data_IF_780335124405
#
_entry.id   IF_780335124405
#
_cell.length_a   1.000
_cell.length_b   1.000
_cell.length_c   1.000
_cell.angle_alpha   90.00
_cell.angle_beta   90.00
_cell.angle_gamma   90.00
#
_symmetry.space_group_name_H-M   'P 1'
#
loop_
_entity.id
_entity.type
_entity.pdbx_description
1 polymer ?
#
# COMPACT_ATOMS: atom_id res chain seq x y z
N UNK A 1 27.25 0.83 2.60
CA UNK A 1 26.39 1.96 2.14
C UNK A 1 25.82 2.58 3.14
N UNK A 2 25.22 3.75 3.09
CA UNK A 2 24.51 4.84 3.99
C UNK A 2 23.12 4.93 3.18
N UNK A 3 22.45 4.32 4.40
CA UNK A 3 20.78 4.56 3.73
C UNK A 3 20.23 5.99 5.08
N UNK A 4 19.86 6.92 4.53
CA UNK A 4 19.52 8.19 4.58
C UNK A 4 17.69 8.39 4.58
N UNK A 5 16.84 8.36 5.89
CA UNK A 5 15.60 8.40 5.71
C UNK A 5 14.86 9.28 4.71
N UNK A 6 15.80 10.78 4.23
CA UNK A 6 14.85 11.52 3.51
C UNK A 6 15.69 11.00 2.12
N UNK A 7 16.29 9.86 2.01
CA UNK A 7 16.62 9.67 0.50
C UNK A 7 15.10 9.57 -0.28
N UNK A 8 15.41 10.46 -1.32
CA UNK A 8 14.13 9.84 -2.38
C UNK A 8 14.92 8.98 -3.54
N UNK A 9 13.57 7.65 -3.40
CA UNK A 9 13.46 6.32 -4.20
C UNK A 9 12.56 6.93 -5.29
N UNK A 10 12.83 6.03 -6.17
CA UNK A 10 12.33 5.77 -7.46
C UNK A 10 11.60 4.52 -7.99
N UNK A 11 10.55 4.38 -7.74
CA UNK A 11 9.92 2.78 -8.03
C UNK A 11 9.11 2.05 -9.12
N UNK A 12 9.18 0.83 -9.66
CA UNK A 12 8.83 0.83 -10.69
C UNK A 12 7.93 -0.05 -9.72
N UNK A 13 6.44 -0.36 -10.27
CA UNK A 13 5.54 -1.42 -9.45
C UNK A 13 4.74 -1.70 -10.16
N UNK A 14 4.92 -2.96 -11.04
CA UNK A 14 3.88 -3.33 -11.99
C UNK A 14 4.22 -2.54 -13.59
N UNK A 15 5.25 -1.58 -13.32
CA UNK A 15 5.11 -0.63 -14.71
C UNK A 15 4.86 0.71 -14.13
N UNK A 16 4.20 0.69 -13.15
CA UNK A 16 3.48 2.57 -12.62
C UNK A 16 4.52 2.54 -11.69
N UNK A 17 5.12 4.10 -11.96
CA UNK A 17 6.07 4.60 -11.80
C UNK A 17 5.70 5.27 -10.04
N UNK A 18 6.59 5.68 -9.56
CA UNK A 18 6.42 6.11 -7.97
C UNK A 18 7.80 6.85 -7.15
N UNK A 19 7.38 7.99 -6.67
CA UNK A 19 8.69 8.38 -6.10
C UNK A 19 8.24 8.86 -4.66
N UNK A 20 9.35 8.52 -3.97
CA UNK A 20 8.85 8.80 -2.58
C UNK A 20 9.73 8.93 -1.61
N UNK A 21 9.91 8.92 -0.37
CA UNK A 21 11.34 9.03 0.58
C UNK A 21 11.32 7.93 1.22
N UNK A 22 12.66 7.32 1.59
CA UNK A 22 12.95 5.93 2.43
C UNK A 22 12.24 5.98 3.84
N UNK A 23 12.01 7.11 4.64
CA UNK A 23 11.29 6.92 5.56
C UNK A 23 9.75 6.76 5.82
N UNK A 24 9.47 7.27 4.27
CA UNK A 24 7.98 6.41 4.04
C UNK A 24 7.61 5.25 3.77
N UNK A 25 8.35 4.41 2.97
CA UNK A 25 8.54 3.74 2.93
C UNK A 25 8.99 1.97 3.99
N UNK A 26 9.63 2.99 4.93
CA UNK A 26 10.54 2.15 6.27
C UNK A 26 9.36 2.95 7.36
N UNK A 27 8.30 3.29 7.71
CA UNK A 27 7.39 3.38 8.67
C UNK A 27 7.26 2.49 9.43
N UNK A 28 6.82 1.23 8.85
CA UNK A 28 6.21 0.17 9.37
C UNK A 28 7.61 -0.82 8.90
N UNK A 29 8.22 -0.73 10.31
CA UNK A 29 9.67 -1.51 9.92
C UNK A 29 9.49 -3.17 9.76
N UNK A 30 8.05 -3.74 10.70
CA UNK A 30 7.65 -4.89 9.93
C UNK A 30 6.70 -5.60 8.75
N UNK A 31 6.81 -4.33 8.11
CA UNK A 31 6.21 -4.76 6.70
C UNK A 31 7.11 -5.34 5.80
N UNK A 32 7.05 -5.82 4.39
CA UNK A 32 7.75 -6.76 3.54
C UNK A 32 8.75 -4.57 3.00
N UNK A 33 8.05 -3.55 2.88
CA UNK A 33 8.60 -2.86 1.99
C UNK A 33 9.65 -1.87 3.09
N UNK A 34 9.42 -2.38 4.61
CA UNK A 34 10.33 -1.66 5.79
C UNK A 34 11.53 -2.24 5.60
N UNK A 35 11.39 -3.33 5.72
CA UNK A 35 11.72 -4.90 5.07
C UNK A 35 13.31 -4.35 4.14
N UNK A 36 12.87 -4.34 3.26
CA UNK A 36 13.23 -3.71 1.60
C UNK A 36 14.03 -2.54 2.16
N UNK A 37 14.04 -1.69 2.46
CA UNK A 37 14.40 -0.27 2.42
C UNK A 37 14.91 0.37 3.40
N UNK A 38 14.99 -0.94 4.46
CA UNK A 38 15.96 -1.07 5.34
C UNK A 38 16.95 -1.80 5.34
N UNK A 39 17.47 -2.41 4.19
CA UNK A 39 18.62 -3.17 3.74
C UNK A 39 18.35 -4.85 4.26
N UNK A 40 17.20 -4.97 4.76
CA UNK A 40 17.10 -6.26 5.43
C UNK A 40 17.41 -7.72 4.19
N UNK A 41 16.49 -7.25 2.93
CA UNK A 41 15.94 -7.63 2.24
C UNK A 41 16.92 -7.30 0.98
N UNK A 42 17.16 -7.89 -0.15
CA UNK A 42 17.48 -7.60 -1.36
C UNK A 42 16.46 -7.24 -2.13
N UNK A 43 17.19 -6.09 -3.14
CA UNK A 43 16.51 -5.34 -3.57
C UNK A 43 16.79 -5.53 -5.27
N UNK A 44 15.91 -5.33 -6.12
CA UNK A 44 16.29 -5.21 -7.88
C UNK A 44 15.76 -3.73 -7.96
N UNK A 45 16.89 -3.35 -9.24
CA UNK A 45 16.45 -2.22 -10.03
C UNK A 45 16.35 -2.59 -11.28
N UNK A 46 15.59 -1.49 -12.20
CA UNK A 46 15.57 -1.60 -13.55
C UNK A 46 16.75 -0.69 -14.31
N UNK A 47 17.02 -0.51 -15.35
CA UNK A 47 17.70 0.37 -16.37
C UNK A 47 17.77 1.78 -15.86
N UNK A 48 16.19 1.89 -15.45
CA UNK A 48 16.48 3.64 -14.95
C UNK A 48 16.83 3.84 -13.45
N UNK A 49 17.44 2.90 -12.62
CA UNK A 49 17.56 2.82 -11.62
C UNK A 49 16.84 2.67 -10.69
N UNK A 50 15.50 2.78 -11.37
CA UNK A 50 14.11 2.24 -9.98
C UNK A 50 13.96 0.85 -9.21
N UNK A 51 13.55 0.59 -7.83
CA UNK A 51 13.41 -0.07 -7.46
C UNK A 51 11.77 -0.89 -8.16
N UNK A 52 12.24 -2.12 -8.55
CA UNK A 52 11.11 -3.28 -9.05
C UNK A 52 10.40 -3.89 -7.86
N UNK A 53 9.03 -3.83 -7.78
CA UNK A 53 7.94 -4.45 -7.29
C UNK A 53 7.22 -5.03 -8.25
N UNK A 54 7.05 -6.25 -8.20
CA UNK A 54 6.06 -7.57 -8.89
C UNK A 54 4.68 -7.26 -7.94
N UNK A 55 3.89 -5.86 -8.15
CA UNK A 55 2.64 -5.64 -7.28
C UNK A 55 1.92 -4.97 -8.54
N UNK A 56 0.81 -4.91 -8.21
CA UNK A 56 -0.32 -4.01 -9.02
C UNK A 56 -0.21 -2.83 -9.03
N UNK A 57 0.39 -1.92 -9.83
CA UNK A 57 0.83 -0.55 -10.09
C UNK A 57 0.02 0.20 -9.79
N UNK A 58 -1.60 0.56 -10.02
CA UNK A 58 -2.74 1.14 -9.80
C UNK A 58 -2.69 1.48 -8.83
N UNK A 59 -2.84 0.34 -8.34
CA UNK A 59 -3.12 -0.55 -6.48
C UNK A 59 -2.25 0.35 -5.53
N UNK A 60 -1.37 0.30 -5.71
CA UNK A 60 0.35 0.67 -5.16
C UNK A 60 0.12 2.43 -4.69
N UNK A 61 -0.90 3.07 -5.13
CA UNK A 61 -1.27 4.71 -5.16
C UNK A 61 -1.29 4.40 -3.94
N UNK A 62 -2.84 3.70 -3.42
CA UNK A 62 -3.41 3.52 -1.61
C UNK A 62 -2.69 2.89 -0.87
N UNK A 63 -2.06 2.55 -0.99
CA UNK A 63 -0.84 1.55 -0.39
C UNK A 63 -0.13 2.64 0.13
N UNK A 64 0.98 3.32 -0.88
CA UNK A 64 1.59 4.21 -0.96
C UNK A 64 0.99 6.11 0.31
N UNK A 65 -0.31 6.04 -0.33
CA UNK A 65 -1.18 7.30 0.63
C UNK A 65 -1.01 6.84 2.17
N UNK A 66 -1.28 5.85 2.08
CA UNK A 66 -1.28 4.66 3.79
C UNK A 66 -0.24 5.31 4.22
N UNK A 67 1.18 4.69 4.09
CA UNK A 67 2.23 5.18 4.17
C UNK A 67 2.56 6.67 4.40
N UNK A 68 2.36 7.32 3.59
CA UNK A 68 2.64 8.90 3.71
C UNK A 68 1.70 9.41 4.95
N UNK A 69 0.34 8.86 4.87
CA UNK A 69 -0.19 9.54 5.97
C UNK A 69 -0.98 9.02 6.90
N UNK A 70 -0.98 7.65 7.12
CA UNK A 70 -1.64 6.90 8.38
C UNK A 70 -2.93 6.42 7.91
N UNK A 71 -4.00 7.21 7.00
CA UNK A 71 -5.18 6.51 6.65
C UNK A 71 -5.23 6.48 5.37
N UNK A 72 -6.66 5.30 5.32
CA UNK A 72 -7.03 4.69 4.14
C UNK A 72 -7.78 6.15 3.32
N UNK A 73 -7.13 6.26 2.26
CA UNK A 73 -7.97 7.65 1.48
C UNK A 73 -8.16 6.97 0.02
N UNK A 74 -9.48 6.79 -0.40
CA UNK A 74 -9.79 5.82 -1.32
C UNK A 74 -10.83 6.81 -2.14
N UNK A 75 -10.82 7.13 -3.67
CA UNK A 75 -11.86 7.91 -4.17
C UNK A 75 -12.88 7.13 -3.76
N UNK A 76 -14.39 7.97 -4.03
CA UNK A 76 -15.92 8.08 -4.01
C UNK A 76 -15.80 6.58 -4.79
N UNK A 77 -16.63 5.90 -4.25
CA UNK A 77 -17.29 4.49 -5.40
C UNK A 77 -16.17 3.85 -5.79
N UNK A 78 -15.11 3.48 -4.59
CA UNK A 78 -14.13 2.58 -4.69
C UNK A 78 -14.99 1.29 -4.80
N UNK A 79 -14.38 1.01 -5.76
CA UNK A 79 -14.62 -0.67 -5.64
C UNK A 79 -13.76 -2.15 -5.64
N UNK A 80 -12.76 -1.62 -6.18
CA UNK A 80 -11.33 -2.59 -6.16
C UNK A 80 -10.81 -3.19 -5.11
N UNK A 81 -11.72 -3.26 -3.69
CA UNK A 81 -11.29 -3.48 -2.66
C UNK A 81 -10.46 -5.36 -2.29
N UNK A 82 -10.70 -6.02 -3.45
CA UNK A 82 -10.01 -7.16 -3.49
C UNK A 82 -8.63 -7.59 -3.41
N UNK A 83 -8.24 -6.72 -4.71
CA UNK A 83 -7.31 -6.62 -5.27
C UNK A 83 -6.36 -5.81 -4.00
N UNK A 84 -7.05 -4.31 -3.59
CA UNK A 84 -6.54 -3.98 -2.23
C UNK A 84 -6.16 -4.46 -1.40
N UNK A 85 -6.93 -5.54 -0.53
CA UNK A 85 -6.40 -6.47 0.31
C UNK A 85 -5.51 -7.35 0.08
N UNK A 86 -5.44 -8.33 -1.09
CA UNK A 86 -4.45 -8.96 -1.67
C UNK A 86 -2.91 -8.43 -1.47
N UNK A 87 -2.94 -7.00 -1.81
CA UNK A 87 -1.47 -6.05 -1.64
C UNK A 87 -1.33 -5.64 -0.67
N UNK A 88 -2.61 -5.42 0.01
CA UNK A 88 -1.83 -4.96 1.44
C UNK A 88 -1.72 -6.13 2.01
N UNK A 89 -2.05 -7.24 2.17
CA UNK A 89 -1.50 -9.00 2.59
C UNK A 89 0.07 -8.80 2.04
N UNK A 90 0.31 -8.62 0.63
CA UNK A 90 1.92 -8.71 0.19
C UNK A 90 2.84 -7.76 0.23
N UNK A 91 2.82 -6.62 0.92
CA UNK A 91 3.04 -5.96 1.15
C UNK A 91 3.28 -6.06 3.14
N UNK A 92 2.49 -6.70 3.66
CA UNK A 92 2.30 -7.05 5.04
C UNK A 92 2.77 -5.82 5.71
N UNK A 93 1.56 -4.84 5.64
CA UNK A 93 1.32 -3.67 6.75
C UNK A 93 -0.09 -4.08 6.93
N UNK A 94 0.40 -4.84 8.55
CA UNK A 94 -0.66 -4.94 9.43
C UNK A 94 -1.82 -3.92 9.52
N UNK A 95 -1.37 -2.27 10.08
CA UNK A 95 -1.96 -1.19 10.06
C UNK A 95 -3.35 -1.44 9.21
N UNK A 96 -2.75 -1.31 7.95
CA UNK A 96 -3.77 -1.32 6.47
C UNK A 96 -4.51 -2.23 6.33
N UNK A 97 -4.21 -3.34 6.48
CA UNK A 97 -4.92 -4.38 6.51
C UNK A 97 -6.43 -4.41 7.56
N UNK A 98 -6.08 -4.19 8.59
CA UNK A 98 -6.75 -3.80 9.82
C UNK A 98 -8.08 -2.92 9.49
N UNK A 99 -7.41 -2.10 8.75
CA UNK A 99 -8.15 -0.50 8.21
C UNK A 99 -9.23 -1.14 6.93
N UNK A 100 -8.05 -1.42 6.06
CA UNK A 100 -9.36 -2.05 4.79
C UNK A 100 -10.79 -2.85 5.51
N UNK A 101 -9.99 -3.92 6.12
CA UNK A 101 -11.14 -5.10 6.71
C UNK A 101 -11.99 -4.34 8.08
N UNK A 102 -11.69 -3.42 8.01
CA UNK A 102 -12.93 -2.46 9.03
C UNK A 102 -13.36 -1.50 8.06
N UNK A 103 -13.41 -1.23 6.68
CA UNK A 103 -14.09 -0.35 5.96
C UNK A 103 -14.64 -1.44 5.05
N UNK A 104 -14.35 -2.47 4.78
CA UNK A 104 -15.26 -3.54 4.01
C UNK A 104 -16.33 -4.22 4.60
N UNK A 105 -16.06 -4.27 6.19
CA UNK A 105 -17.30 -4.49 7.33
C UNK A 105 -18.32 -3.37 7.50
N UNK A 106 -17.86 -2.23 7.03
CA UNK A 106 -18.75 -1.35 7.40
C UNK A 106 -19.60 -1.15 6.03
N UNK A 107 -19.16 -1.56 5.10
CA UNK A 107 -19.77 -1.17 3.15
C UNK A 107 -20.65 -2.75 3.67
N UNK A 108 -20.61 -3.50 4.13
CA UNK A 108 -21.48 -4.68 4.26
C UNK A 108 -22.41 -4.50 5.27
N UNK A 109 -22.04 -4.17 6.49
CA UNK A 109 -23.51 -3.20 6.89
C UNK A 109 -24.22 -2.29 6.73
N UNK A 110 -23.91 -1.38 6.25
CA UNK A 110 -24.67 -0.58 5.62
C UNK A 110 -25.38 -1.38 4.12
N UNK A 111 -24.88 -1.98 3.41
CA UNK A 111 -25.72 -2.80 2.50
C UNK A 111 -27.24 -3.54 2.86
N UNK A 112 -26.54 -3.90 4.09
CA UNK A 112 -27.74 -5.03 5.04
C UNK A 112 -29.03 -4.08 5.27
N UNK A 113 -28.30 -3.36 5.64
CA UNK A 113 -29.22 -2.03 6.46
C UNK A 113 -30.28 -1.65 5.28
N UNK A 114 -30.01 -1.40 3.98
CA UNK A 114 -30.36 -0.73 3.11
C UNK A 114 -31.15 -1.97 2.40
N UNK A 115 -31.00 -3.42 2.59
CA UNK A 115 -31.78 -4.52 2.37
C UNK A 115 -33.21 -4.37 2.78
N UNK A 116 -32.69 -4.35 4.35
CA UNK A 116 -33.52 -4.46 5.71
C UNK A 116 -34.24 -3.34 5.52
N UNK A 117 -34.41 -1.88 5.07
CA UNK A 117 -35.26 -0.61 4.85
C UNK A 117 -35.83 -1.08 4.05
N UNK A 118 -35.58 -1.35 2.75
CA UNK A 118 -36.35 -2.04 1.30
C UNK A 118 -37.83 -2.64 1.75
N UNK A 119 -37.94 -3.56 2.46
CA UNK A 119 -38.72 -4.35 2.87
C UNK A 119 -39.73 -3.71 4.21
#
# INVERSE_FOLDING_TARGET
>A
MDLHEDDVLELNVGGCFYSTNRSTLTRYPDSMLGAMFSGRLPSKVDQCNRYIIDGDGPTFRHVLNFLRRSKLILPDGFKEWDILSIEADFYQIEDLIRLIEKAREQIRRDEERERTRAY
#
